data_IF_767035443553
#
_entry.id   IF_767035443553
#
_cell.length_a   1.000
_cell.length_b   1.000
_cell.length_c   1.000
_cell.angle_alpha   90.00
_cell.angle_beta   90.00
_cell.angle_gamma   90.00
#
_symmetry.space_group_name_H-M   'P 1'
#
loop_
_entity.id
_entity.type
_entity.pdbx_description
1 polymer ?
#
# COMPACT_ATOMS: atom_id res chain seq x y z
N UNK A 1 -9.85 4.44 -6.10
CA UNK A 1 -8.29 5.37 -5.20
C UNK A 1 -8.56 5.09 -3.81
N UNK A 2 -8.05 4.33 -3.34
CA UNK A 2 -8.25 4.91 -1.54
C UNK A 2 -8.51 6.28 -1.17
N UNK A 3 -9.97 6.64 -0.95
CA UNK A 3 -10.36 8.24 -0.60
C UNK A 3 -10.07 8.27 1.11
N UNK A 4 -9.14 9.09 1.38
CA UNK A 4 -9.38 9.03 2.36
C UNK A 4 -10.89 10.03 3.20
N UNK A 5 -11.54 9.50 4.07
CA UNK A 5 -13.11 10.11 3.86
C UNK A 5 -12.95 11.52 5.14
N UNK A 6 -11.80 11.64 5.79
CA UNK A 6 -11.22 12.87 6.24
C UNK A 6 -10.48 13.49 5.63
N UNK A 7 -10.08 14.62 5.74
CA UNK A 7 -8.83 15.51 5.43
C UNK A 7 -7.72 15.75 6.67
N UNK A 8 -7.36 14.78 7.26
CA UNK A 8 -6.37 14.35 8.25
C UNK A 8 -5.23 13.89 7.85
N UNK A 9 -3.83 14.23 8.25
CA UNK A 9 -3.25 13.85 7.85
C UNK A 9 -2.42 11.88 8.41
N UNK A 10 -3.16 11.74 9.47
CA UNK A 10 -3.61 10.41 9.69
C UNK A 10 -3.89 9.59 9.49
N UNK A 11 -5.52 9.66 8.88
CA UNK A 11 -6.07 8.97 7.93
C UNK A 11 -5.71 8.98 6.23
N UNK A 12 -4.80 9.57 5.69
CA UNK A 12 -4.13 9.90 4.93
C UNK A 12 -3.18 8.84 4.44
N UNK A 13 -2.60 8.99 5.65
CA UNK A 13 -1.23 7.75 5.77
C UNK A 13 -1.90 6.71 5.70
N UNK A 14 -2.77 5.94 6.49
CA UNK A 14 -3.35 5.15 6.49
C UNK A 14 -4.02 4.73 5.37
N UNK A 15 -4.31 5.58 4.41
CA UNK A 15 -4.66 5.10 3.43
C UNK A 15 -3.82 5.06 1.87
N UNK A 16 -2.69 5.54 2.39
CA UNK A 16 -1.36 4.92 1.59
C UNK A 16 -0.94 3.46 1.84
N UNK A 17 -0.81 3.31 3.33
CA UNK A 17 -0.93 1.96 3.79
C UNK A 17 -1.77 0.91 3.23
N UNK A 18 -2.70 1.02 3.26
CA UNK A 18 -4.21 0.10 3.21
C UNK A 18 -4.03 -0.36 1.67
N UNK A 19 -3.58 0.95 0.54
CA UNK A 19 -3.13 0.70 -0.79
C UNK A 19 -2.08 -0.43 -0.61
N UNK A 20 -0.89 -0.22 -0.28
CA UNK A 20 0.20 -0.88 -0.41
C UNK A 20 0.00 -2.14 0.10
N UNK A 21 -1.07 -2.27 0.92
CA UNK A 21 -1.31 -3.55 1.72
C UNK A 21 -1.99 -4.39 1.09
N UNK A 22 -2.94 -4.07 -0.07
CA UNK A 22 -4.05 -4.56 -1.15
C UNK A 22 -3.33 -5.02 -2.32
N UNK A 23 -2.65 -3.98 -2.60
CA UNK A 23 -1.72 -4.61 -3.49
C UNK A 23 -0.52 -5.47 -3.68
N UNK A 24 0.03 -5.99 -2.66
CA UNK A 24 0.92 -6.86 -2.22
C UNK A 24 0.21 -8.04 -1.97
N UNK A 25 -1.43 -8.18 -1.32
CA UNK A 25 -2.03 -9.33 -0.80
C UNK A 25 -2.52 -9.88 -2.14
N UNK A 26 -2.62 -9.10 -3.11
CA UNK A 26 -3.50 -9.59 -4.46
C UNK A 26 -3.41 -8.93 -5.35
N UNK A 27 -1.70 -8.74 -5.85
CA UNK A 27 -1.45 -8.29 -6.78
C UNK A 27 -2.45 -8.38 -8.40
N UNK A 28 -3.27 -9.06 -8.53
CA UNK A 28 -4.20 -9.26 -9.55
C UNK A 28 -5.14 -8.84 -9.21
N UNK A 29 -5.85 -8.50 -8.52
CA UNK A 29 -7.19 -8.01 -7.85
C UNK A 29 -7.57 -6.58 -8.23
N UNK A 30 -8.29 -6.32 -8.81
CA UNK A 30 -8.37 -4.69 -9.22
C UNK A 30 -9.53 -3.87 -8.78
N UNK A 31 -9.23 -4.12 -7.71
CA UNK A 31 -9.61 -2.90 -6.74
C UNK A 31 -10.20 -1.66 -7.24
N UNK A 32 -11.26 -1.20 -7.49
CA UNK A 32 -11.86 -0.18 -7.72
C UNK A 32 -12.71 0.49 -6.46
N UNK A 33 -12.40 1.55 -6.28
CA UNK A 33 -12.88 2.39 -5.17
C UNK A 33 -13.42 4.04 -5.52
N UNK A 34 -14.92 4.12 -5.57
CA UNK A 34 -15.77 5.25 -5.75
C UNK A 34 -15.74 5.68 -7.55
N UNK A 35 -16.77 6.09 -8.39
CA UNK A 35 -18.29 5.79 -8.74
C UNK A 35 -18.51 5.36 -9.53
N UNK A 36 -18.35 3.65 -9.61
CA UNK A 36 -19.46 3.10 -10.32
C UNK A 36 -18.92 2.20 -9.67
N UNK A 37 -20.28 1.86 -8.92
CA UNK A 37 -20.64 0.51 -8.22
C UNK A 37 -19.04 -0.30 -7.90
N UNK A 38 -18.84 0.65 -6.71
CA UNK A 38 -17.27 0.36 -6.24
C UNK A 38 -17.54 0.07 -4.55
N UNK A 39 -16.37 -0.44 -4.13
CA UNK A 39 -15.95 -0.85 -3.13
C UNK A 39 -15.10 0.19 -2.02
N UNK A 40 -15.44 0.97 -1.20
CA UNK A 40 -14.48 1.50 -0.52
C UNK A 40 -13.82 0.40 0.78
N UNK A 41 -12.82 0.60 0.87
CA UNK A 41 -11.83 0.09 1.70
C UNK A 41 -11.48 1.39 2.52
N UNK A 42 -12.50 1.01 3.98
CA UNK A 42 -11.69 2.21 4.96
C UNK A 42 -10.44 2.11 5.59
N UNK A 43 -9.27 3.06 5.39
CA UNK A 43 -7.79 2.96 6.01
C UNK A 43 -8.35 2.57 7.41
N UNK A 44 -7.21 1.37 8.11
CA UNK A 44 -7.61 1.11 9.27
C UNK A 44 -5.82 1.22 9.72
N UNK A 45 -5.80 1.22 11.45
CA UNK A 45 -4.72 0.90 11.96
C UNK A 45 -4.22 -0.42 11.57
N UNK A 46 -4.86 -1.13 11.34
CA UNK A 46 -4.32 -2.36 11.38
C UNK A 46 -3.48 -2.85 10.20
N UNK A 47 -3.66 -1.90 8.74
CA UNK A 47 -2.87 -1.35 7.72
C UNK A 47 -1.98 -0.89 7.42
N UNK A 48 -1.43 -0.61 8.67
CA UNK A 48 -0.55 0.53 9.28
C UNK A 48 0.90 0.17 8.65
N UNK A 49 1.26 -1.27 8.94
CA UNK A 49 2.00 -1.98 8.41
C UNK A 49 2.43 -1.94 7.12
N UNK A 50 1.73 -2.14 6.07
CA UNK A 50 1.94 -1.85 4.81
C UNK A 50 2.81 -0.82 3.96
N UNK A 51 2.93 0.00 4.95
CA UNK A 51 4.18 1.41 4.76
C UNK A 51 5.43 0.58 4.57
N UNK A 52 5.93 -0.67 5.53
CA UNK A 52 7.15 -1.04 5.74
C UNK A 52 7.56 -2.42 4.58
N UNK A 53 6.46 -2.47 3.60
CA UNK A 53 6.34 -2.93 1.95
C UNK A 53 7.24 -1.67 1.12
N UNK A 54 7.21 -0.58 1.50
CA UNK A 54 8.27 0.49 0.68
C UNK A 54 9.67 -0.12 0.88
N UNK A 55 10.15 0.09 -0.37
CA UNK A 55 11.85 0.24 -0.32
C UNK A 55 12.37 1.29 -0.02
N UNK A 56 13.72 1.18 0.21
CA UNK A 56 14.85 2.46 0.67
C UNK A 56 14.02 3.42 0.35
N UNK A 57 14.76 3.34 -0.91
CA UNK A 57 14.93 4.36 -2.27
C UNK A 57 13.31 5.13 -2.44
N UNK A 58 12.41 4.45 -2.28
CA UNK A 58 10.65 4.88 -2.84
C UNK A 58 10.66 5.58 -1.42
N UNK A 59 11.17 5.23 -0.04
CA UNK A 59 10.71 6.01 1.41
C UNK A 59 11.87 7.39 1.18
N UNK A 60 12.46 7.35 0.82
CA UNK A 60 13.36 8.75 0.73
C UNK A 60 12.97 9.43 -0.13
N UNK A 61 12.64 9.14 -1.59
CA UNK A 61 11.80 10.55 -2.60
C UNK A 61 10.65 10.69 -1.46
N UNK A 62 9.89 9.82 -0.86
CA UNK A 62 8.56 10.07 -0.70
C UNK A 62 8.77 10.94 0.67
N UNK A 63 9.80 10.74 1.11
CA UNK A 63 10.20 11.57 2.27
C UNK A 63 10.37 13.33 1.79
N UNK A 64 11.62 13.24 1.13
CA UNK A 64 11.48 15.04 0.20
C UNK A 64 10.59 15.43 0.15
N UNK A 65 9.48 14.33 -0.76
CA UNK A 65 8.46 14.85 -1.12
C UNK A 65 7.59 15.91 -0.11
N UNK A 66 7.49 14.86 0.55
CA UNK A 66 6.83 15.52 2.01
C UNK A 66 7.40 16.11 2.85
N UNK A 67 9.29 16.85 2.73
CA UNK A 67 9.46 17.90 3.41
C UNK A 67 9.37 19.14 2.76
N UNK A 68 9.42 19.03 1.52
CA UNK A 68 8.65 20.04 0.33
C UNK A 68 7.79 20.33 0.52
N UNK A 69 6.32 19.90 0.59
CA UNK A 69 4.96 19.70 0.63
C UNK A 69 5.15 20.61 1.84
N UNK A 70 5.68 20.61 3.20
CA UNK A 70 5.70 21.74 4.06
C UNK A 70 6.35 22.44 4.55
N UNK A 71 7.15 23.06 3.53
CA UNK A 71 8.35 23.95 3.70
C UNK A 71 9.26 23.95 4.80
N UNK A 72 9.66 22.90 5.38
CA UNK A 72 10.44 22.60 6.35
C UNK A 72 11.95 22.75 6.26
N UNK A 73 12.38 23.45 6.44
CA UNK A 73 14.17 23.33 6.23
C UNK A 73 14.51 22.65 7.38
N UNK A 74 13.80 21.83 8.10
CA UNK A 74 14.41 21.78 9.76
C UNK A 74 14.92 20.40 9.24
N UNK A 75 16.37 20.31 10.06
CA UNK A 75 16.88 18.96 10.12
C UNK A 75 16.00 18.28 10.90
N UNK A 76 15.29 18.24 12.06
CA UNK A 76 14.42 17.29 12.77
C UNK A 76 13.14 17.40 13.02
N UNK A 77 12.17 16.80 12.77
CA UNK A 77 10.96 16.89 12.49
C UNK A 77 9.70 16.24 13.20
N UNK A 78 9.12 16.97 14.41
CA UNK A 78 8.80 16.50 15.74
C UNK A 78 6.93 16.38 14.57
N UNK A 79 6.01 15.35 15.25
CA UNK A 79 4.83 15.03 14.54
C UNK A 79 4.16 15.01 16.25
N UNK A 80 3.00 16.14 16.25
CA UNK A 80 2.49 15.68 17.30
C UNK A 80 0.97 15.91 16.91
N UNK A 81 0.20 14.42 16.65
CA UNK A 81 -1.10 14.35 16.68
C UNK A 81 -2.02 14.69 17.93
N UNK A 82 -3.21 14.94 17.36
CA UNK A 82 -3.87 15.71 18.57
C UNK A 82 -5.04 14.75 18.50
N UNK A 83 -6.06 14.63 19.25
CA UNK A 83 -7.06 14.03 19.65
C UNK A 83 -7.85 13.61 17.92
N UNK A 84 -8.19 14.32 17.38
CA UNK A 84 -8.77 14.33 16.01
C UNK A 84 -7.81 13.56 14.69
N UNK A 85 -7.10 13.25 15.16
CA UNK A 85 -5.91 12.78 14.05
C UNK A 85 -4.73 13.95 13.28
N UNK A 86 -5.23 14.98 13.57
CA UNK A 86 -4.67 16.33 12.94
C UNK A 86 -3.04 16.71 13.40
N UNK A 87 -2.24 16.71 12.85
CA UNK A 87 -0.76 16.94 12.97
C UNK A 87 -0.56 18.57 13.07
N UNK A 88 -1.62 18.86 12.85
CA UNK A 88 -1.40 20.68 12.92
C UNK A 88 -0.48 21.71 11.78
N UNK A 89 -0.44 20.67 10.76
CA UNK A 89 0.66 21.00 9.66
C UNK A 89 -0.15 22.65 8.55
N UNK A 90 0.36 23.61 8.28
CA UNK A 90 -0.06 24.96 7.66
C UNK A 90 -0.31 24.75 6.69
N UNK A 91 -0.30 23.24 5.32
CA UNK A 91 -0.83 22.89 4.10
C UNK A 91 -1.68 21.55 4.79
N UNK A 92 -2.44 21.65 3.38
CA UNK A 92 -3.37 20.59 3.10
C UNK A 92 -2.52 19.57 2.42
N UNK A 93 -1.87 18.95 2.78
CA UNK A 93 -1.22 17.24 2.32
C UNK A 93 -2.13 16.52 1.75
N UNK A 94 -1.76 15.76 0.73
CA UNK A 94 -2.21 14.62 -0.39
C UNK A 94 -1.62 13.35 0.83
N UNK A 95 -1.82 12.17 0.47
CA UNK A 95 -1.81 10.92 1.05
C UNK A 95 -0.69 10.66 1.01
N UNK A 96 0.26 10.76 -0.09
CA UNK A 96 1.29 10.47 -0.21
C UNK A 96 2.81 11.23 0.10
N UNK A 97 2.30 12.80 0.19
CA UNK A 97 2.68 13.34 0.99
C UNK A 97 3.08 13.54 2.47
N UNK A 98 1.69 13.02 3.23
CA UNK A 98 1.35 12.92 4.73
C UNK A 98 2.24 11.63 4.80
N UNK A 99 2.18 10.69 4.09
CA UNK A 99 3.18 9.37 4.32
C UNK A 99 4.77 9.78 3.93
N UNK A 100 5.11 10.65 3.28
CA UNK A 100 6.20 11.03 3.03
C UNK A 100 6.70 11.81 4.09
N UNK A 101 6.03 12.77 4.63
CA UNK A 101 6.47 12.89 5.96
C UNK A 101 6.20 12.20 7.39
N UNK A 102 5.47 11.38 7.04
CA UNK A 102 5.85 10.12 8.28
C UNK A 102 7.16 9.78 8.73
N UNK A 103 7.84 9.55 7.27
CA UNK A 103 8.99 8.63 7.13
C UNK A 103 10.12 9.24 7.66
N UNK A 104 9.47 10.77 7.74
CA UNK A 104 10.83 11.43 7.85
C UNK A 104 10.79 12.35 9.19
N UNK A 105 10.18 11.88 9.82
CA UNK A 105 9.87 12.40 11.56
C UNK A 105 10.77 12.04 12.09
N UNK A 106 11.62 12.79 13.03
CA UNK A 106 12.38 12.62 13.78
C UNK A 106 11.54 11.73 15.17
N UNK A 107 10.64 12.41 15.28
CA UNK A 107 9.58 11.27 16.29
C UNK A 107 7.95 11.44 15.81
N UNK A 108 7.42 10.84 16.26
CA UNK A 108 5.69 10.99 16.33
C UNK A 108 5.46 10.93 17.57
N UNK A 109 4.36 11.54 17.87
CA UNK A 109 3.78 11.21 19.43
C UNK A 109 2.12 11.43 19.00
N UNK A 110 1.79 10.35 19.41
CA UNK A 110 0.59 9.71 18.90
C UNK A 110 -0.68 10.22 19.91
N UNK A 111 -1.59 10.08 19.68
CA UNK A 111 -2.81 10.50 20.51
C UNK A 111 -4.40 9.50 20.30
N UNK A 112 -4.52 8.94 18.85
CA UNK A 112 -5.44 8.12 18.40
C UNK A 112 -4.45 6.70 18.56
N UNK A 113 -5.82 5.98 18.28
CA UNK A 113 -5.47 4.30 17.53
C UNK A 113 -4.70 4.61 16.74
N UNK A 114 -5.25 5.01 15.33
CA UNK A 114 -4.41 5.13 14.31
C UNK A 114 -3.21 5.58 14.48
N UNK A 115 -3.06 6.89 14.92
CA UNK A 115 -1.68 7.08 15.20
C UNK A 115 -0.68 6.72 16.34
N UNK A 116 -1.45 5.80 16.80
CA UNK A 116 -0.29 4.59 17.96
C UNK A 116 0.34 3.87 16.88
N UNK A 117 -0.86 3.16 15.82
CA UNK A 117 -0.15 2.23 14.74
C UNK A 117 0.79 2.78 13.83
N UNK A 118 0.61 3.96 13.75
CA UNK A 118 1.64 4.74 12.86
C UNK A 118 3.19 4.76 13.41
N UNK A 119 2.91 5.63 14.78
CA UNK A 119 4.61 5.56 15.87
C UNK A 119 4.89 4.21 15.33
N UNK A 120 4.32 3.23 16.15
CA UNK A 120 5.02 2.08 15.87
C UNK A 120 5.48 1.16 14.38
N UNK A 121 4.96 1.70 13.26
CA UNK A 121 5.76 1.55 12.20
C UNK A 121 6.86 2.50 11.71
N UNK A 122 6.93 3.62 12.53
CA UNK A 122 8.61 4.22 12.24
C UNK A 122 9.37 3.36 13.26
N UNK A 123 8.82 3.01 14.38
CA UNK A 123 9.68 2.49 15.28
C UNK A 123 10.31 1.37 14.86
N UNK A 124 9.58 0.40 13.71
CA UNK A 124 9.85 -1.01 13.52
C UNK A 124 10.74 -0.15 12.41
N UNK A 125 12.42 -0.26 12.66
CA UNK A 125 13.04 0.32 11.72
C UNK A 125 13.69 -1.15 10.55
N UNK A 126 13.80 -1.99 11.30
CA UNK A 126 14.71 -3.02 10.98
C UNK A 126 13.42 -4.60 10.40
N UNK A 127 13.41 -5.12 8.83
CA UNK A 127 12.67 -5.84 8.48
C UNK A 127 12.84 -7.02 9.34
N UNK A 128 13.73 -7.45 9.97
CA UNK A 128 14.22 -9.07 10.62
C UNK A 128 13.84 -8.88 11.97
N UNK A 129 13.46 -7.60 12.86
CA UNK A 129 12.34 -7.60 13.78
C UNK A 129 11.22 -8.10 13.78
N UNK A 130 10.80 -8.74 14.78
CA UNK A 130 9.62 -9.33 15.05
C UNK A 130 8.65 -8.70 14.94
N UNK A 131 9.06 -7.30 15.07
CA UNK A 131 7.70 -6.41 15.76
C UNK A 131 7.56 -5.78 14.19
N UNK A 132 8.63 -6.03 13.26
CA UNK A 132 8.04 -5.43 11.75
C UNK A 132 7.13 -6.77 10.83
N UNK A 133 7.74 -7.62 10.97
CA UNK A 133 7.32 -9.25 11.22
C UNK A 133 4.99 -9.35 11.41
N UNK A 134 5.23 -8.79 12.35
CA UNK A 134 3.88 -8.89 13.36
C UNK A 134 3.17 -7.39 12.70
N UNK A 135 3.73 -6.38 12.41
CA UNK A 135 2.91 -5.34 11.77
C UNK A 135 2.70 -5.62 9.98
N UNK A 136 3.55 -6.59 9.32
CA UNK A 136 3.14 -7.11 8.23
C UNK A 136 2.01 -7.98 8.08
N UNK A 137 2.56 -9.11 8.73
CA UNK A 137 1.12 -9.80 9.12
C UNK A 137 -0.17 -9.35 9.24
N UNK A 138 -0.43 -8.37 10.57
CA UNK A 138 -1.47 -7.64 10.32
C UNK A 138 -2.01 -6.63 9.44
N UNK A 139 -1.18 -6.14 8.58
CA UNK A 139 -1.22 -5.43 7.36
C UNK A 139 -2.09 -6.42 6.66
N UNK A 140 -1.59 -7.97 6.13
CA UNK A 140 -1.46 -8.73 5.31
C UNK A 140 -3.18 -9.47 5.57
N UNK A 141 -3.74 -9.44 6.90
CA UNK A 141 -4.41 -10.02 7.40
C UNK A 141 -5.96 -9.05 7.13
N UNK A 142 -5.61 -8.11 7.84
CA UNK A 142 -6.30 -7.09 6.79
C UNK A 142 -6.71 -7.02 5.81
N UNK A 143 -5.85 -6.96 4.90
CA UNK A 143 -5.92 -7.16 3.25
C UNK A 143 -6.63 -8.16 2.66
N UNK A 144 -6.20 -9.16 3.33
CA UNK A 144 -7.07 -10.48 2.61
C UNK A 144 -8.76 -10.42 3.59
N UNK A 145 -8.54 -9.71 4.29
CA UNK A 145 -10.03 -9.73 4.96
C UNK A 145 -10.76 -8.59 4.03
N UNK A 146 -10.38 -7.78 3.60
CA UNK A 146 -11.17 -6.37 3.02
C UNK A 146 -11.21 -7.53 1.58
N UNK A 147 -10.55 -7.98 0.86
CA UNK A 147 -10.84 -9.00 -0.33
C UNK A 147 -12.08 -10.14 -0.44
N UNK A 148 -11.97 -10.80 1.04
CA UNK A 148 -13.00 -11.49 1.13
C UNK A 148 -14.55 -10.84 1.07
N UNK A 149 -14.24 -9.81 2.13
CA UNK A 149 -15.33 -8.96 2.17
C UNK A 149 -15.99 -8.74 0.56
N UNK A 150 -15.16 -7.61 -0.09
CA UNK A 150 -15.17 -7.02 -1.27
C UNK A 150 -16.22 -8.64 -2.51
N UNK A 151 -15.33 -9.63 -2.66
CA UNK A 151 -15.84 -11.07 -2.79
C UNK A 151 -17.26 -11.35 -2.39
N UNK A 152 -17.27 -11.83 -1.18
CA UNK A 152 -18.70 -11.80 -0.95
C UNK A 152 -20.02 -10.97 -1.42
N UNK A 153 -19.83 -9.60 -1.03
CA UNK A 153 -20.57 -8.74 -1.76
C UNK A 153 -20.78 -8.23 -3.11
N UNK A 154 -19.48 -8.48 -3.84
CA UNK A 154 -20.06 -9.21 -5.31
C UNK A 154 -20.67 -10.12 -5.48
N UNK A 155 -20.46 -11.13 -5.06
CA UNK A 155 -21.04 -12.55 -5.53
C UNK A 155 -22.45 -12.91 -4.67
N UNK A 156 -22.74 -12.07 -4.15
CA UNK A 156 -24.10 -11.50 -3.18
C UNK A 156 -24.86 -10.92 -3.82
N UNK A 157 -24.72 -9.61 -4.52
CA UNK A 157 -25.16 -8.84 -5.36
C UNK A 157 -25.52 -8.95 -7.43
N UNK A 158 -24.19 -9.97 -7.31
CA UNK A 158 -24.27 -10.22 -8.83
C UNK A 158 -22.99 -11.28 -9.02
N UNK A 159 -23.23 -12.68 -9.12
CA UNK A 159 -22.93 -13.85 -9.24
C UNK A 159 -22.07 -13.99 -10.59
N UNK A 160 -22.66 -13.53 -11.53
CA UNK A 160 -22.47 -13.14 -13.10
C UNK A 160 -20.84 -12.25 -13.15
N UNK A 161 -21.44 -10.86 -12.43
CA UNK A 161 -20.32 -10.04 -12.47
C UNK A 161 -19.38 -10.35 -11.92
N UNK A 162 -18.84 -11.24 -10.62
CA UNK A 162 -17.96 -12.32 -10.09
C UNK A 162 -17.45 -13.29 -10.78
N UNK A 163 -18.40 -14.30 -11.76
CA UNK A 163 -17.89 -15.57 -12.54
C UNK A 163 -17.00 -14.55 -13.59
N UNK A 164 -17.65 -13.54 -14.18
CA UNK A 164 -16.73 -12.64 -15.42
C UNK A 164 -15.50 -11.97 -15.17
N UNK A 165 -15.40 -11.61 -13.56
CA UNK A 165 -13.95 -11.37 -13.71
C UNK A 165 -12.97 -11.88 -12.98
N UNK A 166 -13.60 -13.34 -12.30
CA UNK A 166 -12.79 -14.10 -11.89
C UNK A 166 -12.06 -14.94 -13.47
N UNK A 167 -13.47 -15.17 -14.55
CA UNK A 167 -12.42 -15.78 -16.04
C UNK A 167 -11.75 -14.40 -16.51
N UNK A 168 -11.74 -13.38 -16.44
CA UNK A 168 -10.91 -12.17 -17.02
C UNK A 168 -9.76 -12.07 -16.09
N UNK A 169 -9.27 -12.26 -15.06
CA UNK A 169 -8.75 -12.22 -14.39
C UNK A 169 -7.27 -13.98 -14.49
N UNK A 170 -8.23 -15.07 -14.87
CA UNK A 170 -7.81 -16.23 -15.70
C UNK A 170 -7.10 -16.17 -16.96
N UNK A 171 -7.77 -14.97 -17.51
CA UNK A 171 -7.30 -15.40 -18.68
C UNK A 171 -6.30 -14.36 -19.19
N UNK A 172 -6.17 -13.00 -18.73
CA UNK A 172 -5.29 -12.34 -18.20
C UNK A 172 -4.16 -12.79 -17.77
N UNK A 173 -4.01 -13.82 -16.87
CA UNK A 173 -3.02 -14.52 -16.19
C UNK A 173 -2.41 -15.94 -17.22
N UNK A 174 -3.23 -16.17 -17.92
CA UNK A 174 -2.76 -17.51 -18.67
C UNK A 174 -2.26 -16.75 -19.86
N UNK A 175 -2.36 -15.36 -20.39
CA UNK A 175 -1.55 -14.53 -21.60
C UNK A 175 -0.44 -14.22 -21.18
N UNK A 176 -0.42 -13.62 -19.92
CA UNK A 176 1.50 -13.52 -19.09
C UNK A 176 1.64 -14.51 -19.00
N UNK A 177 1.16 -15.75 -18.51
CA UNK A 177 2.32 -17.00 -18.35
C UNK A 177 2.59 -17.32 -19.89
N UNK A 178 1.37 -17.32 -20.69
CA UNK A 178 2.00 -17.93 -22.47
C UNK A 178 3.29 -16.87 -22.62
N UNK A 179 3.19 -14.99 -22.70
CA UNK A 179 4.23 -13.96 -22.92
C UNK A 179 5.13 -14.49 -21.95
N UNK A 180 5.18 -15.31 -21.08
CA UNK A 180 6.57 -15.44 -20.43
C UNK A 180 7.40 -16.95 -20.99
N UNK A 181 6.61 -17.45 -20.85
CA UNK A 181 6.80 -18.83 -21.77
C UNK A 181 7.35 -18.73 -23.05
N UNK A 182 7.20 -17.59 -23.71
CA UNK A 182 7.42 -17.58 -25.23
C UNK A 182 8.82 -16.68 -24.90
N UNK A 183 9.03 -15.90 -24.51
CA UNK A 183 9.93 -15.09 -24.12
C UNK A 183 11.40 -16.05 -23.32
N UNK A 184 10.76 -16.90 -22.73
CA UNK A 184 11.78 -17.77 -22.35
C UNK A 184 12.17 -18.86 -23.33
N UNK A 185 11.42 -19.67 -24.00
CA UNK A 185 11.88 -20.17 -25.03
C UNK A 185 12.54 -19.73 -26.35
N UNK A 186 12.49 -17.97 -26.86
CA UNK A 186 13.42 -17.26 -27.42
C UNK A 186 14.23 -16.94 -26.89
N UNK A 187 14.73 -17.25 -25.39
CA UNK A 187 16.05 -16.59 -24.78
C UNK A 187 16.31 -17.70 -24.82
N UNK A 188 15.81 -19.13 -24.82
CA UNK A 188 16.85 -20.44 -24.79
C UNK A 188 17.28 -20.65 -26.56
N UNK A 189 16.44 -20.42 -27.24
CA UNK A 189 17.05 -21.02 -28.72
C UNK A 189 17.95 -19.82 -28.85
N UNK A 190 17.80 -18.39 -28.73
CA UNK A 190 19.29 -17.44 -28.69
C UNK A 190 20.03 -17.83 -27.72
N UNK A 191 20.20 -18.63 -26.47
CA UNK A 191 21.59 -19.01 -25.88
C UNK A 191 21.89 -20.08 -26.44
N UNK A 192 21.02 -21.00 -27.22
CA UNK A 192 21.44 -22.51 -28.07
C UNK A 192 22.24 -21.84 -29.64
N UNK A 193 21.88 -20.72 -29.94
CA UNK A 193 22.49 -20.19 -31.37
C UNK A 193 23.80 -19.37 -30.87
N UNK A 194 23.72 -19.16 -29.94
CA UNK A 194 24.96 -18.37 -29.30
C UNK A 194 26.13 -19.92 -28.49
N UNK A 195 25.73 -21.16 -28.24
CA UNK A 195 26.79 -21.87 -28.34
C UNK A 195 27.58 -22.18 -29.40
N UNK A 196 28.61 -21.94 -29.19
CA UNK A 196 29.21 -22.44 -30.53
C UNK A 196 29.76 -23.98 -30.45
N UNK A 197 29.28 -24.82 -30.40
CA UNK A 197 29.77 -26.99 -30.51
C UNK A 197 28.92 -27.62 -29.66
N UNK A 198 28.26 -28.63 -29.90
CA UNK A 198 27.66 -29.19 -29.51
C UNK A 198 28.83 -30.11 -28.59
#
# INVERSE_FOLDING_TARGET
MVIPTDDDPTAQVLAVAALLALEWAAPYARVTIGQSGEFVCRPAPDAAGGLLRLGSDRKERLGDAGRSATYSDEAEIHIVENLDGDWNLPAKLDSWWAAGLMFTASSFTASTPSGVALSETLNASKREDQRTIELLELAQKWALKQIDDIIKSVGSQSPRRLANMLQSVTTELEALTDTHALLRSRYQADMEIMDPNP
#
